data_IF_608065696434
#
_entry.id   IF_608065696434
#
_cell.length_a   1.000
_cell.length_b   1.000
_cell.length_c   1.000
_cell.angle_alpha   90.00
_cell.angle_beta   90.00
_cell.angle_gamma   90.00
#
_symmetry.space_group_name_H-M   'P 1'
#
loop_
_entity.id
_entity.type
_entity.pdbx_description
1 polymer ?
#
# COMPACT_ATOMS: atom_id res chain seq x y z
N UNK A 1 -9.84 -10.70 7.53
CA UNK A 1 -9.95 -10.17 8.80
C UNK A 1 -9.09 -9.15 9.41
N UNK A 2 -9.30 -7.80 9.63
CA UNK A 2 -8.44 -6.98 9.98
C UNK A 2 -7.19 -6.80 11.59
N UNK A 3 -6.70 -6.15 11.33
CA UNK A 3 -5.84 -6.42 12.62
C UNK A 3 -6.61 -5.97 14.38
N UNK A 4 -6.97 -5.92 15.61
CA UNK A 4 -8.00 -5.91 15.84
C UNK A 4 -7.96 -4.18 16.60
N UNK A 5 -6.73 -3.47 16.01
CA UNK A 5 -6.54 -1.94 16.22
C UNK A 5 -6.02 -1.31 15.48
N UNK A 6 -6.62 -2.29 13.56
CA UNK A 6 -6.83 -0.97 12.82
C UNK A 6 -7.20 -0.06 12.86
N UNK A 7 -6.98 0.95 11.77
CA UNK A 7 -8.18 2.36 12.26
C UNK A 7 -7.87 3.07 10.39
N UNK A 8 -8.60 4.02 10.31
CA UNK A 8 -8.20 4.41 8.54
C UNK A 8 -6.79 5.53 8.80
N UNK A 9 -6.12 5.79 9.85
CA UNK A 9 -5.02 6.38 10.25
C UNK A 9 -4.35 5.29 9.19
N UNK A 10 -3.93 4.14 10.01
CA UNK A 10 -3.26 3.08 9.45
C UNK A 10 -3.73 2.78 7.82
N UNK A 11 -4.60 2.68 7.53
CA UNK A 11 -4.93 2.80 5.86
C UNK A 11 -4.07 4.05 5.63
N UNK A 12 -4.46 5.28 5.59
CA UNK A 12 -3.57 6.46 5.24
C UNK A 12 -2.56 6.17 5.05
N UNK A 13 -1.58 5.86 6.50
CA UNK A 13 0.18 5.55 6.50
C UNK A 13 0.28 4.53 4.82
N UNK A 14 -0.29 3.01 5.24
CA UNK A 14 0.24 2.51 4.03
C UNK A 14 -0.08 3.02 2.67
N UNK A 15 -1.25 4.10 2.39
CA UNK A 15 -1.26 4.65 1.21
C UNK A 15 -0.14 5.45 1.07
N UNK A 16 0.05 6.44 1.71
CA UNK A 16 0.87 7.13 1.81
C UNK A 16 2.56 6.82 1.28
N UNK A 17 2.75 5.72 2.47
CA UNK A 17 3.74 5.20 1.99
C UNK A 17 4.28 4.38 0.55
N UNK A 18 3.15 3.95 0.32
CA UNK A 18 2.96 2.98 -1.34
C UNK A 18 3.29 4.21 -1.98
N UNK A 19 2.61 5.58 -2.09
CA UNK A 19 2.54 6.74 -3.35
C UNK A 19 3.84 7.00 -3.15
N UNK A 20 4.72 6.97 -2.18
CA UNK A 20 6.16 7.60 -1.79
C UNK A 20 6.96 7.00 -2.20
N UNK A 21 7.30 5.52 -2.49
CA UNK A 21 7.57 4.36 -2.80
C UNK A 21 7.25 4.16 -4.54
N UNK A 22 6.61 4.28 -5.02
CA UNK A 22 6.30 4.76 -6.53
C UNK A 22 6.69 5.60 -6.90
N UNK A 23 6.74 7.15 -6.40
CA UNK A 23 7.04 8.16 -6.73
C UNK A 23 8.81 8.21 -6.79
N UNK A 24 9.26 7.30 -5.96
CA UNK A 24 11.22 7.08 -5.56
C UNK A 24 11.21 6.24 -7.29
N UNK A 25 10.22 5.49 -7.54
CA UNK A 25 10.52 4.90 -8.68
C UNK A 25 9.82 5.65 -10.03
N UNK A 26 9.70 7.05 -9.94
CA UNK A 26 9.21 7.73 -10.93
C UNK A 26 7.83 7.33 -11.60
N UNK A 27 7.21 6.48 -11.24
CA UNK A 27 5.82 5.89 -11.14
C UNK A 27 4.91 6.96 -10.63
N UNK A 28 3.87 6.95 -11.60
CA UNK A 28 2.47 7.30 -11.03
C UNK A 28 1.74 6.47 -10.13
N UNK A 29 0.99 6.65 -8.82
CA UNK A 29 0.19 6.18 -7.96
C UNK A 29 -1.24 6.12 -8.58
N UNK A 30 -1.60 4.65 -8.34
CA UNK A 30 -2.71 4.12 -8.89
C UNK A 30 -3.77 4.94 -7.66
N UNK A 31 -3.19 5.00 -6.60
CA UNK A 31 -3.89 5.47 -5.56
C UNK A 31 -4.93 7.02 -6.41
N UNK A 32 -4.03 7.91 -6.65
CA UNK A 32 -4.46 8.76 -7.06
C UNK A 32 -5.90 8.89 -7.41
N UNK A 33 -5.50 7.78 -9.12
CA UNK A 33 -6.69 7.47 -10.18
C UNK A 33 -7.56 6.80 -9.44
N UNK A 34 -7.91 5.73 -8.56
CA UNK A 34 -8.51 5.70 -7.48
C UNK A 34 -9.64 6.32 -7.07
N UNK A 35 -8.43 7.20 -6.34
CA UNK A 35 -9.49 9.09 -5.21
C UNK A 35 -10.30 9.39 -6.67
N UNK A 36 -9.57 9.64 -7.71
CA UNK A 36 -10.45 10.59 -8.53
C UNK A 36 -11.68 9.83 -9.30
N UNK A 37 -11.85 8.74 -9.26
CA UNK A 37 -12.75 7.70 -9.95
C UNK A 37 -13.80 7.85 -8.34
N UNK A 38 -12.98 7.79 -7.64
CA UNK A 38 -14.54 8.13 -6.20
C UNK A 38 -15.06 9.38 -6.46
N UNK A 39 -14.26 10.50 -6.89
CA UNK A 39 -14.92 11.66 -6.77
C UNK A 39 -16.01 11.60 -7.98
N UNK A 40 -15.26 10.96 -9.22
CA UNK A 40 -16.42 11.30 -10.31
C UNK A 40 -18.07 10.77 -9.87
N UNK A 41 -17.87 9.69 -8.74
CA UNK A 41 -18.97 9.08 -8.09
C UNK A 41 -19.94 9.66 -7.23
N UNK A 42 -18.65 10.64 -6.28
CA UNK A 42 -19.56 11.28 -5.45
C UNK A 42 -19.48 12.60 -5.67
N UNK A 43 -19.27 13.46 -6.73
CA UNK A 43 -18.84 14.84 -6.65
C UNK A 43 -19.10 15.83 -5.82
N UNK A 44 -19.83 15.51 -4.60
CA UNK A 44 -20.40 16.50 -3.49
C UNK A 44 -19.30 16.36 -2.63
N UNK A 45 -18.43 14.85 -2.97
CA UNK A 45 -17.52 14.67 -1.44
C UNK A 45 -16.16 15.26 -1.97
N UNK A 46 -15.37 15.83 -3.03
CA UNK A 46 -13.97 16.40 -3.51
C UNK A 46 -14.04 18.28 -2.50
N UNK A 47 -15.91 18.52 -2.12
CA UNK A 47 -15.18 19.85 -1.54
C UNK A 47 -15.52 19.58 -0.06
N UNK A 48 -15.45 18.55 0.37
CA UNK A 48 -15.26 18.25 1.94
C UNK A 48 -14.26 18.13 2.69
N UNK A 49 -13.40 18.63 3.38
CA UNK A 49 -12.34 18.98 3.92
C UNK A 49 -11.98 17.19 4.28
N UNK A 50 -12.82 16.22 4.39
CA UNK A 50 -12.32 15.03 4.75
C UNK A 50 -11.49 14.76 3.33
N UNK A 51 -10.62 13.40 3.48
CA UNK A 51 -10.48 12.30 2.36
C UNK A 51 -11.54 11.65 2.53
N UNK A 52 -11.40 10.44 1.39
CA UNK A 52 -12.23 9.94 0.44
C UNK A 52 -12.44 8.81 1.68
N UNK A 53 -11.86 8.01 1.92
CA UNK A 53 -11.78 7.05 3.04
C UNK A 53 -12.40 7.32 4.65
N UNK A 54 -12.20 8.63 5.00
CA UNK A 54 -13.63 9.65 6.19
C UNK A 54 -14.78 9.17 5.87
N UNK A 55 -14.89 10.04 4.49
CA UNK A 55 -16.41 9.72 4.10
C UNK A 55 -17.08 8.96 4.01
N UNK A 56 -16.33 7.71 3.21
CA UNK A 56 -17.13 6.32 3.37
C UNK A 56 -17.16 5.92 4.80
N UNK A 57 -16.40 6.51 5.65
CA UNK A 57 -16.52 5.70 7.32
C UNK A 57 -17.88 6.71 7.73
N UNK A 58 -18.02 7.83 7.20
CA UNK A 58 -19.23 9.21 8.28
C UNK A 58 -20.79 8.07 7.15
N UNK A 59 -20.63 7.45 5.93
CA UNK A 59 -21.27 7.07 5.13
C UNK A 59 -21.93 5.80 5.39
N UNK A 60 -20.90 5.19 6.84
CA UNK A 60 -21.33 3.42 6.74
C UNK A 60 -21.11 3.84 8.44
N UNK A 61 -21.94 5.07 8.97
CA UNK A 61 -22.63 4.91 10.18
C UNK A 61 -21.54 4.59 11.64
N UNK A 62 -20.23 4.86 10.50
CA UNK A 62 -18.89 5.33 11.85
C UNK A 62 -18.45 3.46 12.11
N UNK A 63 -18.70 2.86 11.62
CA UNK A 63 -18.57 1.53 11.41
C UNK A 63 -17.69 0.70 10.76
N UNK A 64 -16.37 0.76 11.29
CA UNK A 64 -14.74 0.54 10.75
C UNK A 64 -14.93 -0.92 9.88
N UNK A 65 -15.94 -2.01 10.48
CA UNK A 65 -15.60 -3.48 10.01
C UNK A 65 -16.34 -2.93 8.18
N UNK A 66 -17.40 -2.77 8.38
CA UNK A 66 -18.40 -2.17 6.85
C UNK A 66 -17.82 -1.39 6.24
N UNK A 67 -16.96 -0.38 6.41
CA UNK A 67 -16.49 0.63 6.11
C UNK A 67 -14.89 0.14 4.94
N UNK A 68 -14.36 -0.86 5.77
CA UNK A 68 -13.44 -1.48 5.25
C UNK A 68 -14.16 -2.39 4.00
N UNK A 69 -14.61 -3.08 4.67
CA UNK A 69 -15.35 -4.10 3.32
C UNK A 69 -15.84 -3.29 2.33
N UNK A 70 -16.89 -2.11 2.78
CA UNK A 70 -16.92 -0.99 1.80
C UNK A 70 -16.04 -0.74 0.83
N UNK A 71 -14.21 -0.28 1.25
CA UNK A 71 -13.38 0.21 0.69
C UNK A 71 -12.97 -0.76 -0.04
N UNK A 72 -13.20 -2.33 0.00
CA UNK A 72 -12.40 -3.63 -0.86
C UNK A 72 -13.48 -3.41 -1.76
N UNK A 73 -14.56 -3.38 -1.66
CA UNK A 73 -15.28 -3.41 -3.07
C UNK A 73 -15.61 -2.27 -3.94
N UNK A 74 -15.41 -1.10 -3.32
CA UNK A 74 -15.30 0.48 -4.17
C UNK A 74 -13.75 0.04 -5.06
N UNK A 75 -12.62 -0.67 -4.48
CA UNK A 75 -11.30 -1.38 -4.80
C UNK A 75 -11.78 -2.49 -6.42
N UNK A 76 -12.41 -2.98 -5.67
CA UNK A 76 -12.94 -4.44 -6.89
C UNK A 76 -13.21 -3.71 -8.08
N UNK A 77 -14.72 -2.26 -7.97
CA UNK A 77 -14.95 -2.10 -8.78
C UNK A 77 -14.52 -0.95 -9.67
N UNK A 78 -13.77 -0.89 -8.68
CA UNK A 78 -12.45 0.00 -10.01
C UNK A 78 -11.68 -0.78 -10.66
N UNK A 79 -11.10 -1.49 -10.28
CA UNK A 79 -10.49 -2.50 -10.98
C UNK A 79 -10.96 -3.17 -12.22
N UNK A 80 -12.00 -3.68 -11.91
CA UNK A 80 -13.31 -4.52 -12.93
C UNK A 80 -13.54 -2.96 -14.07
N UNK A 81 -13.33 -1.51 -14.10
CA UNK A 81 -13.67 -0.54 -14.69
C UNK A 81 -12.28 0.13 -15.28
N UNK A 82 -11.87 1.19 -14.55
CA UNK A 82 -11.37 2.29 -14.90
C UNK A 82 -9.90 1.86 -14.56
N UNK A 83 -9.65 0.62 -13.65
CA UNK A 83 -8.47 0.30 -13.09
C UNK A 83 -7.83 -0.98 -13.77
N UNK A 84 -8.44 -1.44 -14.81
CA UNK A 84 -7.95 -2.90 -15.38
C UNK A 84 -6.83 -3.03 -15.51
N UNK A 85 -5.92 -1.90 -16.05
CA UNK A 85 -4.50 -1.78 -16.74
C UNK A 85 -3.80 -2.66 -15.24
N UNK A 86 -4.09 -2.13 -14.04
CA UNK A 86 -3.12 -2.50 -12.98
C UNK A 86 -3.73 -3.91 -12.25
N UNK A 87 -4.46 -4.82 -13.06
CA UNK A 87 -4.77 -6.18 -12.74
C UNK A 87 -3.73 -6.84 -13.54
N UNK A 88 -3.35 -6.42 -14.62
CA UNK A 88 -2.63 -7.17 -15.95
C UNK A 88 -1.11 -6.94 -15.39
N UNK A 89 -0.71 -6.87 -14.48
CA UNK A 89 0.41 -7.01 -14.26
C UNK A 89 0.49 -8.71 -13.24
N UNK A 90 0.99 -9.62 -13.91
CA UNK A 90 1.15 -10.58 -12.92
C UNK A 90 2.67 -10.15 -11.40
N UNK A 91 2.41 -10.34 -11.31
CA UNK A 91 3.82 -10.42 -9.97
C UNK A 91 5.10 -10.21 -10.46
N UNK A 92 5.78 -8.80 -10.19
CA UNK A 92 6.94 -9.25 -10.47
C UNK A 92 7.26 -10.39 -9.29
N UNK A 93 7.78 -11.79 -9.92
CA UNK A 93 8.74 -12.48 -9.07
C UNK A 93 9.69 -11.96 -9.17
N UNK A 94 9.42 -11.62 -7.35
CA UNK A 94 10.71 -11.80 -6.49
C UNK A 94 11.16 -12.65 -6.31
N UNK A 95 11.76 -12.82 -7.39
CA UNK A 95 12.87 -14.05 -7.45
C UNK A 95 13.70 -13.13 -6.01
N UNK A 96 13.57 -13.21 -5.08
CA UNK A 96 14.88 -13.18 -4.09
C UNK A 96 16.11 -14.38 -4.40
N UNK A 97 17.20 -14.17 -5.27
CA UNK A 97 18.22 -14.22 -5.48
C UNK A 97 19.01 -14.29 -4.20
N UNK A 98 18.48 -15.10 -3.17
CA UNK A 98 19.26 -15.44 -1.55
C UNK A 98 20.08 -15.56 -2.29
N UNK A 99 21.33 -14.73 -2.58
CA UNK A 99 22.51 -15.63 -2.35
C UNK A 99 23.46 -15.66 -1.21
N UNK A 100 22.89 -16.52 -1.00
CA UNK A 100 23.72 -17.20 0.32
C UNK A 100 25.36 -16.91 0.63
N UNK A 101 25.64 -15.97 0.72
CA UNK A 101 27.14 -16.08 0.57
C UNK A 101 27.45 -17.15 1.95
N UNK A 102 28.38 -18.22 1.55
CA UNK A 102 29.37 -19.18 2.42
C UNK A 102 29.61 -18.78 3.09
N UNK A 103 30.09 -18.43 4.31
CA UNK A 103 30.07 -17.55 5.55
C UNK A 103 32.12 -18.04 5.31
N UNK A 104 32.61 -16.86 4.50
CA UNK A 104 34.22 -16.82 4.14
C UNK A 104 35.36 -17.42 5.81
N UNK A 105 35.95 -18.31 5.79
CA UNK A 105 36.60 -18.94 6.66
C UNK A 105 37.46 -17.61 7.08
N UNK A 106 37.22 -17.48 8.41
CA UNK A 106 38.01 -16.26 8.98
C UNK A 106 39.56 -16.89 9.49
N UNK A 107 40.37 -16.36 8.54
CA UNK A 107 41.96 -16.64 8.48
C UNK A 107 42.47 -16.39 9.99
N UNK A 108 42.88 -17.67 10.28
CA UNK A 108 43.27 -17.91 12.19
C UNK A 108 44.84 -17.30 12.17
N UNK A 109 43.96 -15.94 13.42
CA UNK A 109 45.16 -15.23 14.13
C UNK A 109 46.57 -15.88 14.33
N UNK A 110 47.41 -15.85 13.93
CA UNK A 110 48.71 -16.08 14.52
C UNK A 110 49.08 -15.33 15.42
N UNK A 111 49.90 -15.85 16.59
CA UNK A 111 50.17 -15.62 17.84
C UNK A 111 50.78 -14.11 17.83
N UNK A 112 50.63 -12.93 18.30
CA UNK A 112 51.95 -12.07 18.49
C UNK A 112 52.41 -12.07 19.65
N UNK A 113 54.01 -12.67 18.85
CA UNK A 113 55.35 -12.58 19.97
C UNK A 113 55.57 -11.09 20.55
N UNK A 114 55.59 -10.89 21.69
CA UNK A 114 56.38 -10.02 22.52
C UNK A 114 57.76 -9.69 21.72
N UNK A 115 57.85 -8.68 21.66
CA UNK A 115 59.14 -7.82 22.23
C UNK A 115 59.22 -6.60 22.90
#
# INVERSE_FOLDING_TARGET
MFAPDFTLDHLALYITGYDDALGDLGQKGQHEQFREWIFKRHPRWRHLPTWWAQQVYEANERDLERTLEAIVRLLDEFLATEGAEFVRFPERETQYDIVIEKPEKRPKRSPRSKR
#
